data_IF_758408719298
#
_entry.id   IF_758408719298
#
_cell.length_a   1.000
_cell.length_b   1.000
_cell.length_c   1.000
_cell.angle_alpha   90.00
_cell.angle_beta   90.00
_cell.angle_gamma   90.00
#
_symmetry.space_group_name_H-M   'P 1'
#
loop_
_entity.id
_entity.type
_entity.pdbx_description
1 polymer ?
#
# COMPACT_ATOMS: atom_id res chain seq x y z
N UNK A 1 -13.99 -10.90 8.98
CA UNK A 1 -13.41 -10.04 9.13
C UNK A 1 -13.51 -9.71 7.94
N UNK A 2 -13.78 -9.36 8.64
CA UNK A 2 -14.12 -8.80 8.16
C UNK A 2 -13.69 -8.03 7.67
N UNK A 3 -13.50 -7.64 7.77
CA UNK A 3 -13.13 -6.91 7.20
C UNK A 3 -13.27 -5.96 7.28
N UNK A 4 -13.79 -5.48 7.25
CA UNK A 4 -13.52 -4.82 6.69
C UNK A 4 -12.98 -4.13 6.75
N UNK A 5 -12.43 -3.57 7.11
CA UNK A 5 -12.29 -2.70 7.34
C UNK A 5 -11.36 -2.44 7.76
N UNK A 6 -10.48 -1.79 7.42
CA UNK A 6 -9.95 -1.58 8.15
C UNK A 6 -9.76 -0.47 7.74
N UNK A 7 -10.11 -0.27 7.37
CA UNK A 7 -9.41 0.74 7.48
C UNK A 7 -10.32 1.32 8.48
N UNK A 8 -11.35 0.67 8.31
CA UNK A 8 -11.87 0.60 9.07
C UNK A 8 -11.63 0.12 10.02
N UNK A 9 -11.39 -0.20 10.19
CA UNK A 9 -10.98 -1.24 10.95
C UNK A 9 -9.55 -0.89 11.69
N UNK A 10 -9.29 -0.68 10.68
CA UNK A 10 -8.42 -0.10 11.00
C UNK A 10 -8.21 0.27 11.30
N UNK A 11 -8.38 -0.03 11.85
CA UNK A 11 -8.18 0.42 12.18
C UNK A 11 -8.14 0.06 13.31
N UNK A 12 -8.91 -0.06 13.86
CA UNK A 12 -9.39 -0.41 14.63
C UNK A 12 -8.91 -1.63 15.20
N UNK A 13 -9.14 -1.88 15.37
CA UNK A 13 -8.82 -2.48 16.38
C UNK A 13 -8.48 -3.25 16.87
N UNK A 14 -8.49 -3.50 17.46
CA UNK A 14 -7.12 -4.16 17.68
C UNK A 14 -6.78 -3.24 18.89
N UNK A 15 -6.15 -2.57 19.06
CA UNK A 15 -5.57 -2.27 19.76
C UNK A 15 -6.03 -1.15 20.84
N UNK A 16 -6.98 -1.14 20.79
CA UNK A 16 -7.32 -0.42 22.27
C UNK A 16 -7.72 -1.30 23.48
N UNK A 17 -7.01 -2.47 23.06
CA UNK A 17 -6.81 -3.37 24.59
C UNK A 17 -6.22 -3.42 25.03
N UNK A 18 -5.17 -2.77 24.89
CA UNK A 18 -4.27 -2.18 25.96
C UNK A 18 -3.74 -0.95 26.54
N UNK A 19 -4.78 -0.50 27.06
CA UNK A 19 -4.56 0.75 27.98
C UNK A 19 -3.26 1.09 28.58
N UNK A 20 -3.56 0.15 29.59
CA UNK A 20 -2.36 0.35 30.55
C UNK A 20 -0.77 0.45 30.18
N UNK A 21 -0.69 0.05 29.05
CA UNK A 21 0.87 0.27 28.34
C UNK A 21 0.83 1.03 27.84
N UNK A 22 1.33 2.48 28.18
CA UNK A 22 1.43 4.20 27.47
C UNK A 22 2.54 3.64 26.60
N UNK A 23 3.23 3.57 26.98
CA UNK A 23 4.66 3.54 25.78
C UNK A 23 4.50 2.69 24.83
N UNK A 24 4.06 1.59 24.77
CA UNK A 24 3.95 0.77 23.79
C UNK A 24 2.68 1.21 22.83
N UNK A 25 1.41 1.91 23.52
CA UNK A 25 0.65 2.49 22.65
C UNK A 25 1.26 3.55 22.23
N UNK A 26 1.90 4.40 22.30
CA UNK A 26 2.77 5.63 21.77
C UNK A 26 3.17 5.09 20.23
N UNK A 27 4.03 4.32 20.85
CA UNK A 27 5.27 3.24 19.50
C UNK A 27 4.14 3.07 18.49
N UNK A 28 3.04 2.21 18.95
CA UNK A 28 1.99 1.54 17.71
C UNK A 28 1.61 2.81 17.15
N UNK A 29 1.14 3.82 17.82
CA UNK A 29 0.88 4.87 17.19
C UNK A 29 1.45 5.61 16.16
N UNK A 30 2.91 5.74 16.29
CA UNK A 30 3.92 6.17 16.02
C UNK A 30 4.03 4.85 14.70
N UNK A 31 3.96 4.58 14.64
CA UNK A 31 4.32 2.92 13.66
C UNK A 31 3.15 3.60 12.43
N UNK A 32 2.04 3.30 13.14
CA UNK A 32 0.56 3.25 12.36
C UNK A 32 1.12 5.21 11.42
N UNK A 33 0.99 5.85 12.15
CA UNK A 33 1.33 7.08 11.23
C UNK A 33 2.29 6.91 10.47
N UNK A 34 3.41 6.21 10.41
CA UNK A 34 4.59 6.41 9.74
C UNK A 34 4.46 5.18 8.34
N UNK A 35 3.02 4.76 8.29
CA UNK A 35 3.23 3.28 7.53
C UNK A 35 2.77 3.86 6.40
N UNK A 36 1.97 5.05 6.03
CA UNK A 36 1.70 5.66 4.48
C UNK A 36 2.93 6.02 3.82
N UNK A 37 4.12 6.46 4.85
CA UNK A 37 5.27 6.87 4.17
C UNK A 37 6.44 5.69 3.77
N UNK A 38 6.30 4.52 4.20
CA UNK A 38 7.02 3.77 3.52
C UNK A 38 6.22 3.96 2.00
N UNK A 39 5.02 3.64 1.68
CA UNK A 39 4.51 3.68 0.44
C UNK A 39 4.66 5.08 -0.29
N UNK A 40 4.76 6.06 0.24
CA UNK A 40 4.30 7.50 -0.53
C UNK A 40 5.22 7.58 -1.67
N UNK A 41 5.41 8.16 -2.67
CA UNK A 41 6.47 8.36 -3.71
C UNK A 41 5.83 8.25 -4.88
N UNK A 42 6.67 7.92 -5.58
CA UNK A 42 6.52 7.75 -7.39
C UNK A 42 7.84 6.62 -7.66
N UNK A 43 6.85 5.74 -8.25
CA UNK A 43 7.90 4.79 -8.75
C UNK A 43 7.64 3.89 -9.79
N UNK A 44 8.49 3.47 -10.75
CA UNK A 44 9.12 3.03 -12.18
C UNK A 44 8.38 1.07 -12.22
N UNK A 45 7.85 1.14 -13.29
CA UNK A 45 7.64 -0.82 -13.59
C UNK A 45 7.74 -0.60 -15.12
N UNK A 46 7.93 -2.07 -15.15
CA UNK A 46 8.21 -2.23 -16.75
C UNK A 46 7.20 -3.33 -17.03
N UNK A 47 6.26 -3.23 -18.18
CA UNK A 47 5.63 -4.45 -18.72
C UNK A 47 6.30 -5.24 -19.90
N UNK A 48 7.07 -6.07 -19.43
CA UNK A 48 7.94 -6.85 -20.28
C UNK A 48 7.38 -7.38 -21.26
N UNK A 49 5.89 -7.71 -21.58
CA UNK A 49 5.08 -7.84 -22.86
C UNK A 49 5.47 -6.88 -23.42
N UNK A 50 4.84 -5.68 -23.20
CA UNK A 50 5.21 -4.81 -24.29
C UNK A 50 5.97 -3.64 -24.33
N UNK A 51 6.76 -3.83 -23.23
CA UNK A 51 8.37 -2.92 -23.33
C UNK A 51 7.81 -1.72 -22.41
N UNK A 52 6.86 -1.30 -22.34
CA UNK A 52 6.18 0.13 -21.87
C UNK A 52 6.57 0.33 -20.29
N UNK A 53 6.53 1.49 -19.84
CA UNK A 53 7.02 1.83 -18.93
C UNK A 53 6.22 2.17 -18.45
N UNK A 54 5.72 2.26 -16.61
CA UNK A 54 4.50 2.60 -16.14
C UNK A 54 5.07 3.06 -15.13
N UNK A 55 4.24 4.71 -14.56
CA UNK A 55 4.49 5.41 -13.06
C UNK A 55 3.92 4.83 -12.17
N UNK A 56 3.76 4.18 -10.91
CA UNK A 56 3.18 4.17 -10.36
C UNK A 56 3.48 5.34 -8.90
N UNK A 57 2.56 6.03 -8.58
CA UNK A 57 2.37 6.77 -7.83
C UNK A 57 1.16 6.74 -6.42
N UNK A 58 1.94 6.76 -5.40
CA UNK A 58 1.43 6.58 -4.26
C UNK A 58 1.64 7.64 -3.38
N UNK A 59 -0.12 8.52 -2.75
CA UNK A 59 0.44 9.41 -2.51
C UNK A 59 0.51 9.45 -0.63
N UNK A 60 0.19 10.55 0.49
CA UNK A 60 0.54 10.48 1.89
C UNK A 60 -0.61 9.70 1.88
N UNK A 61 -1.94 9.80 1.41
CA UNK A 61 -3.37 9.73 1.79
C UNK A 61 -3.37 8.18 1.39
N UNK A 62 -2.50 7.64 0.77
CA UNK A 62 -2.76 6.19 0.10
C UNK A 62 -3.60 6.45 -1.22
N UNK A 63 -3.43 6.98 -1.87
CA UNK A 63 -4.69 7.00 -3.45
C UNK A 63 -3.10 6.52 -4.15
N UNK A 64 -3.89 5.87 -5.03
CA UNK A 64 -2.68 5.12 -5.92
C UNK A 64 -3.12 5.71 -7.64
N UNK A 65 -2.21 6.07 -8.40
CA UNK A 65 -2.37 6.59 -9.35
C UNK A 65 -1.49 5.37 -10.07
N UNK A 66 -1.72 5.50 -11.33
CA UNK A 66 -0.89 4.30 -12.22
C UNK A 66 -1.31 5.44 -13.74
N UNK A 67 0.20 6.10 -14.21
CA UNK A 67 0.18 6.86 -15.15
C UNK A 67 -0.70 7.65 -15.16
N UNK A 68 -0.53 8.89 -13.72
CA UNK A 68 -1.68 9.48 -14.02
C UNK A 68 -2.79 9.37 -13.82
N UNK A 69 -3.41 8.64 -13.52
CA UNK A 69 -4.63 8.20 -13.62
C UNK A 69 -5.23 7.42 -12.17
N UNK A 70 -5.70 8.17 -11.29
CA UNK A 70 -5.92 6.98 -10.10
C UNK A 70 -6.99 6.68 -10.34
N UNK A 71 -6.52 5.17 -9.45
CA UNK A 71 -7.47 3.78 -9.51
C UNK A 71 -8.82 4.13 -8.54
N UNK A 72 -9.40 3.77 -8.48
CA UNK A 72 -11.17 4.26 -7.66
C UNK A 72 -10.91 2.57 -6.70
N UNK A 73 -10.81 2.65 -5.39
CA UNK A 73 -10.73 1.56 -4.53
C UNK A 73 -10.28 1.83 -2.89
N UNK A 74 -9.84 0.92 -2.69
CA UNK A 74 -9.76 1.04 -0.78
C UNK A 74 -8.69 0.64 -0.88
N UNK A 75 -8.04 0.58 0.29
CA UNK A 75 -6.62 -0.40 0.81
C UNK A 75 -7.37 -0.99 1.96
N UNK A 76 -7.04 -2.46 1.69
CA UNK A 76 -7.40 -3.28 2.35
C UNK A 76 -6.30 -3.67 3.66
N UNK A 77 -5.10 -3.85 3.31
CA UNK A 77 -4.63 -3.89 4.21
C UNK A 77 -2.98 -3.20 4.01
N UNK A 78 -2.82 -2.60 5.70
CA UNK A 78 -1.65 -1.68 5.57
C UNK A 78 -0.26 -2.13 6.23
N UNK A 79 1.27 -2.91 6.21
CA UNK A 79 2.04 -2.98 7.24
C UNK A 79 3.14 -2.75 6.64
N UNK A 80 4.19 -3.34 7.23
CA UNK A 80 5.47 -3.00 6.96
C UNK A 80 5.84 -3.64 5.84
N UNK A 81 5.86 -4.83 5.15
CA UNK A 81 5.78 -5.12 4.75
C UNK A 81 4.70 -5.25 2.95
N UNK A 82 3.45 -4.99 3.10
CA UNK A 82 2.69 -4.91 1.87
C UNK A 82 1.82 -3.67 1.75
N UNK A 83 1.23 -3.48 1.21
CA UNK A 83 0.23 -2.71 0.95
C UNK A 83 -0.94 -3.57 -0.26
N UNK A 84 -2.18 -3.70 0.40
CA UNK A 84 -2.85 -4.05 -0.50
C UNK A 84 -4.17 -3.24 -0.54
N UNK A 85 -4.51 -3.07 -1.70
CA UNK A 85 -5.29 -2.29 -2.35
C UNK A 85 -6.55 -3.29 -3.02
N UNK A 86 -7.78 -3.25 -2.36
CA UNK A 86 -8.55 -3.36 -3.61
C UNK A 86 -9.17 -2.17 -4.67
N UNK A 87 -9.36 -2.84 -5.79
CA UNK A 87 -9.97 -1.74 -6.36
C UNK A 87 -11.60 -1.90 -6.60
N UNK A 88 -11.90 -1.39 -7.88
CA UNK A 88 -13.75 -1.40 -7.25
C UNK A 88 -14.41 -2.24 -8.42
N UNK A 89 -13.24 -3.39 -9.02
CA UNK A 89 -13.91 -4.60 -9.66
C UNK A 89 -13.45 -5.65 -8.91
N UNK A 90 -13.13 -5.57 -7.99
CA UNK A 90 -12.75 -6.88 -7.19
C UNK A 90 -11.35 -7.26 -7.11
N UNK A 91 -10.74 -6.58 -8.06
CA UNK A 91 -9.13 -7.17 -8.18
C UNK A 91 -8.10 -6.53 -7.13
N UNK A 92 -7.16 -7.36 -6.59
CA UNK A 92 -6.01 -6.54 -5.57
C UNK A 92 -5.07 -6.22 -6.95
N UNK A 93 -4.55 -5.02 -5.72
CA UNK A 93 -2.71 -4.91 -6.09
C UNK A 93 -2.58 -4.90 -5.54
N UNK A 94 -1.16 -5.51 -4.58
CA UNK A 94 -0.24 -5.51 -3.68
C UNK A 94 0.86 -5.09 -4.18
N UNK A 95 1.26 -3.94 -3.15
CA UNK A 95 2.51 -3.46 -3.06
C UNK A 95 3.49 -3.95 -2.12
N UNK A 96 4.61 -4.80 -2.16
CA UNK A 96 5.39 -5.13 -1.58
C UNK A 96 6.06 -4.68 -1.19
N UNK A 97 7.11 -4.12 0.20
CA UNK A 97 7.86 -3.77 0.65
C UNK A 97 9.08 -4.35 1.64
N UNK A 98 10.56 -3.55 1.48
CA UNK A 98 11.57 -4.35 1.99
C UNK A 98 12.25 -3.06 2.50
N UNK A 99 12.66 -2.80 3.48
CA UNK A 99 13.22 -2.03 3.84
C UNK A 99 12.91 -0.89 4.02
N UNK A 100 11.78 -0.29 4.28
CA UNK A 100 11.06 0.30 4.45
C UNK A 100 10.26 1.62 3.10
N UNK A 101 10.76 0.18 1.94
CA UNK A 101 10.21 1.08 0.91
C UNK A 101 9.78 -0.23 -0.75
N UNK A 102 8.68 0.50 -1.23
CA UNK A 102 8.47 -0.64 -1.87
C UNK A 102 9.78 -1.13 -3.25
N UNK A 103 8.96 -2.53 -3.25
CA UNK A 103 10.05 -3.20 -4.19
C UNK A 103 9.46 -3.75 -5.57
N UNK A 104 8.19 -4.49 -5.02
CA UNK A 104 7.29 -4.63 -6.47
C UNK A 104 5.97 -4.82 -6.22
N UNK A 105 5.50 -4.47 -6.84
CA UNK A 105 3.67 -4.46 -7.03
C UNK A 105 3.30 -6.14 -8.17
N UNK A 106 2.37 -6.40 -7.61
CA UNK A 106 1.78 -7.93 -7.91
C UNK A 106 0.09 -7.45 -8.54
N UNK A 107 -0.19 -7.20 -9.62
CA UNK A 107 -1.41 -7.46 -10.27
C UNK A 107 -2.62 -8.05 -10.41
N UNK A 108 -3.39 -8.20 -9.67
CA UNK A 108 -4.14 -9.80 -9.63
C UNK A 108 -5.15 -9.53 -10.71
N UNK A 109 -5.59 -8.49 -11.33
CA UNK A 109 -6.26 -8.10 -12.75
C UNK A 109 -5.55 -9.20 -13.36
N UNK A 110 -4.25 -9.18 -13.56
CA UNK A 110 -3.15 -9.44 -15.53
C UNK A 110 -2.79 -10.45 -14.69
N UNK A 111 -2.46 -11.16 -12.82
CA UNK A 111 -1.85 -11.88 -12.55
C UNK A 111 -0.47 -12.16 -12.68
N UNK A 112 -0.07 -10.68 -12.84
CA UNK A 112 1.55 -10.36 -12.76
C UNK A 112 2.53 -9.89 -11.69
N UNK A 113 3.25 -9.99 -12.10
CA UNK A 113 4.16 -9.17 -11.10
C UNK A 113 5.29 -8.09 -11.10
N UNK A 114 5.70 -7.01 -11.30
CA UNK A 114 6.71 -6.18 -11.49
C UNK A 114 7.15 -5.40 -10.87
N UNK A 115 8.82 -5.26 -11.14
CA UNK A 115 9.82 -5.07 -9.89
C UNK A 115 9.46 -3.74 -9.79
N UNK A 116 9.90 -2.50 -9.15
CA UNK A 116 9.75 -1.54 -9.16
C UNK A 116 10.71 -0.74 -8.37
N UNK A 117 11.27 0.31 -9.30
CA UNK A 117 12.35 1.28 -9.17
C UNK A 117 12.08 2.40 -8.58
N UNK A 118 12.91 3.61 -8.04
CA UNK A 118 12.47 4.84 -7.82
C UNK A 118 12.12 5.73 -9.10
N UNK A 119 11.34 6.43 -9.01
CA UNK A 119 11.08 7.49 -10.47
C UNK A 119 12.19 8.31 -10.41
N UNK A 120 12.87 8.60 -11.68
CA UNK A 120 13.77 10.18 -11.36
C UNK A 120 13.23 10.82 -12.51
N UNK A 121 13.15 12.03 -12.49
CA UNK A 121 12.96 12.96 -13.83
C UNK A 121 13.65 13.49 -14.64
#
# INVERSE_FOLDING_TARGET
MKHGGLIKKFGRSILNKIPHKKDRGKANQKLQTALPLIYAGTWLFIDDLSQKHHKLEITVDLNILIDSHELPGKIERLDESSLVFLDTYGYHLQISAENLHPVSVYDEADNRSYDLSEYYK
#
